data_IF_212608934145
#
_entry.id   IF_212608934145
#
_cell.length_a   1.000
_cell.length_b   1.000
_cell.length_c   1.000
_cell.angle_alpha   90.00
_cell.angle_beta   90.00
_cell.angle_gamma   90.00
#
_symmetry.space_group_name_H-M   'P 1'
#
loop_
_entity.id
_entity.type
_entity.pdbx_description
1 polymer ?
#
# COMPACT_ATOMS: atom_id res chain seq x y z
N UNK A 1 20.96 -4.45 13.64
CA UNK A 1 22.40 -4.18 12.16
C UNK A 1 21.36 -3.21 11.22
N UNK A 2 20.79 -2.08 11.48
CA UNK A 2 20.10 -1.33 10.61
C UNK A 2 20.95 0.11 10.66
N UNK A 3 21.72 0.25 11.13
CA UNK A 3 22.27 1.77 11.49
C UNK A 3 23.33 1.79 10.20
N UNK A 4 23.63 0.44 9.61
CA UNK A 4 24.73 0.66 8.35
C UNK A 4 23.96 0.97 7.31
N UNK A 5 22.80 1.39 6.82
CA UNK A 5 22.28 1.96 6.08
C UNK A 5 21.94 3.47 5.79
N UNK A 6 22.10 4.07 7.04
CA UNK A 6 22.08 5.59 7.00
C UNK A 6 23.01 6.33 6.86
N UNK A 7 24.70 5.73 6.68
CA UNK A 7 25.61 6.28 6.53
C UNK A 7 26.40 6.56 5.11
N UNK A 8 25.29 6.04 3.86
CA UNK A 8 26.06 6.54 2.93
C UNK A 8 25.24 7.56 1.95
N UNK A 9 25.14 8.44 2.31
CA UNK A 9 24.30 9.94 1.24
C UNK A 9 25.21 11.41 1.40
N UNK A 10 27.01 11.03 1.38
CA UNK A 10 27.04 12.37 0.10
C UNK A 10 26.35 12.02 -0.98
N UNK A 11 25.36 13.23 -1.47
CA UNK A 11 24.79 13.21 -3.01
C UNK A 11 26.06 13.42 -3.82
N UNK A 12 26.49 12.12 -4.45
CA UNK A 12 27.26 12.36 -5.76
C UNK A 12 26.89 12.80 -6.64
N UNK A 13 27.00 13.46 -7.54
CA UNK A 13 26.07 14.13 -8.47
C UNK A 13 24.76 13.44 -8.71
N UNK A 14 23.92 13.42 -9.58
CA UNK A 14 22.61 12.98 -9.75
C UNK A 14 22.79 12.18 -10.80
N UNK A 15 22.72 10.89 -10.54
CA UNK A 15 22.97 10.08 -11.41
C UNK A 15 21.81 10.31 -13.06
N UNK A 16 22.58 11.51 -13.92
CA UNK A 16 22.09 11.90 -15.28
C UNK A 16 20.70 10.44 -15.79
N UNK A 17 21.19 9.16 -15.81
CA UNK A 17 20.23 8.51 -16.21
C UNK A 17 18.86 8.27 -15.09
N UNK A 18 19.11 8.48 -14.03
CA UNK A 18 17.73 8.38 -12.91
C UNK A 18 17.44 9.88 -12.61
N UNK A 19 17.93 10.87 -13.01
CA UNK A 19 17.36 12.39 -13.47
C UNK A 19 16.62 12.49 -15.12
N UNK A 20 16.88 11.20 -15.86
CA UNK A 20 16.36 11.64 -17.34
C UNK A 20 14.41 10.64 -16.88
N UNK A 21 14.90 9.52 -16.40
CA UNK A 21 13.78 8.43 -15.57
C UNK A 21 12.64 9.44 -14.98
N UNK A 22 13.54 10.02 -14.34
CA UNK A 22 12.54 11.20 -13.37
C UNK A 22 11.78 12.05 -13.74
N UNK A 23 12.30 12.40 -14.95
CA UNK A 23 11.95 13.59 -15.93
C UNK A 23 10.58 13.00 -17.00
N UNK A 24 10.73 11.58 -17.15
CA UNK A 24 9.98 11.08 -18.32
C UNK A 24 8.55 10.41 -17.35
N UNK A 25 8.63 9.64 -16.07
CA UNK A 25 8.12 9.78 -15.38
C UNK A 25 7.05 11.01 -14.97
N UNK A 26 7.68 11.83 -14.53
CA UNK A 26 6.90 13.50 -13.68
C UNK A 26 5.76 13.67 -15.50
N UNK A 27 6.64 13.49 -16.51
CA UNK A 27 5.38 14.06 -18.27
C UNK A 27 4.36 12.88 -17.92
N UNK A 28 5.07 11.88 -18.11
CA UNK A 28 3.82 10.88 -18.16
C UNK A 28 2.66 10.84 -16.72
N UNK A 29 2.94 11.17 -15.77
CA UNK A 29 2.05 11.30 -14.55
C UNK A 29 1.47 12.91 -15.14
N UNK A 30 1.99 14.04 -15.53
CA UNK A 30 1.30 15.39 -15.83
C UNK A 30 0.08 15.18 -17.06
N UNK A 31 0.78 14.16 -18.26
CA UNK A 31 -0.31 14.11 -19.58
C UNK A 31 -1.70 13.21 -18.26
N UNK A 32 -1.67 12.27 -17.50
CA UNK A 32 -2.78 11.26 -17.07
C UNK A 32 -3.51 12.28 -15.90
N UNK A 33 -3.50 13.78 -15.97
CA UNK A 33 -3.96 14.75 -15.22
C UNK A 33 -5.11 15.45 -16.13
N UNK A 34 -4.98 15.30 -17.63
CA UNK A 34 -5.77 15.55 -18.40
C UNK A 34 -7.08 14.77 -17.89
N UNK A 35 -7.22 13.98 -17.79
CA UNK A 35 -8.19 12.75 -17.48
C UNK A 35 -9.00 12.68 -15.71
N UNK A 36 -9.32 14.13 -15.54
CA UNK A 36 -10.02 13.97 -14.35
C UNK A 36 -11.84 14.53 -14.69
N UNK A 37 -12.00 13.53 -13.67
CA UNK A 37 -13.74 13.61 -13.56
C UNK A 37 -14.68 14.51 -13.15
N UNK A 38 -14.33 15.58 -14.31
CA UNK A 38 -16.04 17.09 -14.55
C UNK A 38 -16.49 16.88 -16.12
N UNK A 39 -16.51 15.81 -16.52
CA UNK A 39 -17.67 15.58 -17.92
C UNK A 39 -19.20 14.76 -17.21
N UNK A 40 -19.79 15.49 -17.17
CA UNK A 40 -21.40 15.19 -16.98
C UNK A 40 -21.66 14.23 -18.46
N UNK A 41 -20.98 14.16 -19.44
CA UNK A 41 -21.35 13.48 -20.82
C UNK A 41 -19.90 13.53 -21.47
N UNK A 42 -19.05 12.45 -21.64
CA UNK A 42 -18.22 11.97 -22.61
C UNK A 42 -19.14 11.30 -24.14
N UNK A 43 -18.10 11.61 -25.03
CA UNK A 43 -18.52 10.85 -26.19
C UNK A 43 -17.79 9.25 -26.27
N UNK A 44 -18.05 8.65 -26.73
CA UNK A 44 -17.19 6.89 -26.68
C UNK A 44 -16.14 7.18 -27.27
N UNK A 45 -15.39 7.96 -28.42
CA UNK A 45 -14.15 8.39 -29.03
C UNK A 45 -13.32 9.33 -27.34
N UNK A 46 -14.25 10.18 -27.11
CA UNK A 46 -13.55 10.86 -26.06
C UNK A 46 -13.07 9.84 -25.11
N UNK A 47 -14.08 8.95 -24.25
CA UNK A 47 -13.97 7.68 -23.46
C UNK A 47 -12.54 6.81 -24.22
N UNK A 48 -12.15 6.31 -25.41
CA UNK A 48 -11.11 5.13 -25.89
C UNK A 48 -10.17 6.33 -25.53
N UNK A 49 -10.02 7.47 -26.36
CA UNK A 49 -8.88 8.33 -26.19
C UNK A 49 -8.43 8.46 -24.98
N UNK A 50 -8.89 8.44 -23.96
CA UNK A 50 -8.74 8.61 -22.17
C UNK A 50 -7.99 7.00 -22.24
N UNK A 51 -8.76 5.98 -22.53
CA UNK A 51 -8.09 4.82 -22.36
C UNK A 51 -6.34 4.94 -23.29
N UNK A 52 -6.32 5.12 -24.13
CA UNK A 52 -5.57 4.99 -25.06
C UNK A 52 -4.59 6.06 -24.35
N UNK A 53 -5.08 7.76 -23.89
CA UNK A 53 -3.63 7.87 -23.14
C UNK A 53 -3.46 6.92 -21.68
N UNK A 54 -3.97 6.66 -21.25
CA UNK A 54 -3.56 5.65 -19.77
C UNK A 54 -2.70 5.07 -20.44
N UNK A 55 -3.08 4.19 -21.05
CA UNK A 55 -2.17 2.75 -21.38
C UNK A 55 -0.99 3.64 -22.59
N UNK A 56 -0.94 4.50 -23.12
CA UNK A 56 0.13 5.12 -23.44
C UNK A 56 1.32 5.65 -21.98
N UNK A 57 0.61 6.16 -21.50
CA UNK A 57 1.67 6.98 -20.72
C UNK A 57 1.82 5.55 -19.38
N UNK A 58 1.23 4.58 -19.06
CA UNK A 58 1.72 3.56 -18.09
C UNK A 58 2.23 2.58 -18.66
N UNK A 59 2.69 2.27 -20.64
CA UNK A 59 2.72 0.65 -20.68
C UNK A 59 4.50 0.37 -20.61
N UNK A 60 4.67 1.83 -20.99
CA UNK A 60 6.68 1.40 -20.91
C UNK A 60 6.84 1.44 -19.57
N UNK A 61 5.93 1.19 -18.53
CA UNK A 61 6.72 0.91 -17.20
C UNK A 61 6.14 0.38 -16.36
N UNK A 62 5.15 -1.02 -16.76
CA UNK A 62 4.90 -1.88 -16.92
C UNK A 62 5.85 -3.06 -16.57
N UNK A 63 7.07 -2.91 -17.71
CA UNK A 63 7.93 -3.91 -16.87
C UNK A 63 8.68 -3.70 -15.78
N UNK A 64 9.09 -2.26 -15.42
CA UNK A 64 9.68 -1.59 -14.08
C UNK A 64 8.77 -2.18 -13.22
N UNK A 65 7.69 -1.97 -13.27
CA UNK A 65 6.16 -2.40 -12.39
C UNK A 65 6.35 -3.56 -11.60
N UNK A 66 6.62 -4.90 -13.18
CA UNK A 66 6.80 -6.09 -12.80
C UNK A 66 7.92 -6.76 -11.62
N UNK A 67 9.26 -6.17 -12.09
CA UNK A 67 9.94 -5.90 -11.38
C UNK A 67 9.65 -5.70 -10.46
N UNK A 68 9.33 -4.49 -9.55
CA UNK A 68 9.33 -4.39 -8.56
C UNK A 68 8.46 -4.93 -7.53
N UNK A 69 7.51 -5.58 -8.14
CA UNK A 69 6.34 -6.34 -7.62
C UNK A 69 7.17 -7.88 -7.25
N UNK A 70 8.09 -8.39 -8.56
CA UNK A 70 8.89 -9.70 -8.41
C UNK A 70 10.02 -9.45 -7.28
N UNK A 71 10.26 -8.23 -6.52
CA UNK A 71 11.67 -8.25 -5.66
C UNK A 71 10.79 -7.66 -4.02
N UNK A 72 9.51 -7.43 -4.17
CA UNK A 72 8.82 -7.48 -3.04
C UNK A 72 8.64 -8.31 -2.51
N UNK A 73 8.88 -8.19 -0.95
CA UNK A 73 8.68 -9.64 -0.15
C UNK A 73 7.34 -8.97 0.91
N UNK A 74 6.69 -8.10 0.13
CA UNK A 74 5.56 -7.76 1.54
C UNK A 74 4.21 -7.99 0.70
N UNK A 75 3.32 -8.96 1.30
CA UNK A 75 2.47 -9.42 0.65
C UNK A 75 1.05 -8.16 0.05
N UNK A 76 1.08 -6.95 1.10
CA UNK A 76 0.60 -6.19 0.80
C UNK A 76 1.45 -5.31 -0.29
N UNK A 77 2.07 -5.08 -0.37
CA UNK A 77 2.94 -4.18 -1.75
C UNK A 77 2.68 -4.91 -2.89
N UNK A 78 3.16 -6.44 -2.37
CA UNK A 78 2.62 -7.42 -3.96
C UNK A 78 1.10 -6.97 -4.30
N UNK A 79 0.10 -7.40 -3.48
CA UNK A 79 -0.97 -6.86 -4.28
C UNK A 79 -0.98 -5.77 -4.61
N UNK A 80 -1.15 -4.97 -4.14
CA UNK A 80 -1.11 -3.33 -4.77
C UNK A 80 -0.26 -2.99 -6.37
N UNK A 81 0.75 -3.87 -6.24
CA UNK A 81 1.04 -3.96 -7.74
C UNK A 81 0.27 -4.58 -8.41
N UNK A 82 0.25 -6.03 -8.15
CA UNK A 82 -0.34 -6.99 -9.20
C UNK A 82 -2.14 -6.15 -9.35
N UNK A 83 -2.59 -5.17 -8.48
CA UNK A 83 -3.72 -4.70 -9.16
C UNK A 83 -3.52 -3.72 -10.05
N UNK A 84 -2.40 -3.00 -9.98
CA UNK A 84 -1.97 -1.84 -11.21
C UNK A 84 -1.61 -2.50 -12.49
N UNK A 85 -0.77 -3.17 -12.17
CA UNK A 85 -0.83 -4.04 -13.19
C UNK A 85 -1.38 -4.49 -13.76
N UNK A 86 -2.31 -5.55 -13.60
CA UNK A 86 -3.77 -5.87 -14.22
C UNK A 86 -4.59 -4.71 -14.35
N UNK A 87 -4.72 -3.76 -14.17
CA UNK A 87 -5.68 -2.87 -14.28
C UNK A 87 -5.07 -2.17 -15.67
N UNK A 88 -3.84 -1.58 -15.57
CA UNK A 88 -3.04 -1.13 -16.75
C UNK A 88 -2.83 -1.90 -17.55
N UNK A 89 -2.82 -3.43 -18.18
CA UNK A 89 -2.35 -3.81 -19.14
C UNK A 89 -3.90 -3.86 -20.13
N UNK A 90 -3.45 -3.88 -20.99
CA UNK A 90 -4.77 -3.59 -22.05
C UNK A 90 -5.46 -4.84 -22.04
N UNK A 91 -6.99 -4.89 -22.13
CA UNK A 91 -8.10 -6.11 -22.21
C UNK A 91 -7.53 -6.47 -24.05
N UNK A 92 -7.20 -7.93 -24.12
CA UNK A 92 -6.94 -8.43 -25.79
C UNK A 92 -8.81 -7.83 -26.27
N UNK A 93 -9.99 -7.77 -25.12
CA UNK A 93 -11.41 -7.76 -25.91
C UNK A 93 -11.34 -6.44 -26.27
N UNK A 94 -10.72 -5.48 -26.53
CA UNK A 94 -10.47 -3.87 -26.76
C UNK A 94 -11.05 -2.93 -25.49
N UNK A 95 -11.27 -2.02 -26.36
CA UNK A 95 -11.97 -0.59 -25.04
C UNK A 95 -13.15 -1.28 -24.79
N UNK A 96 -13.42 -1.13 -23.74
CA UNK A 96 -14.48 -1.08 -23.33
C UNK A 96 -14.97 -0.63 -21.85
N UNK A 97 -15.57 0.92 -22.04
CA UNK A 97 -15.93 1.52 -20.62
C UNK A 97 -16.26 2.68 -20.69
N UNK A 98 -16.82 3.33 -19.28
CA UNK A 98 -17.29 4.80 -19.15
C UNK A 98 -15.98 5.71 -18.66
N UNK A 99 -16.66 7.32 -18.79
CA UNK A 99 -15.75 7.89 -18.59
C UNK A 99 -14.85 7.86 -17.33
N UNK A 100 -16.32 7.25 -16.04
CA UNK A 100 -15.67 7.10 -15.11
C UNK A 100 -14.72 6.30 -14.29
N UNK A 101 -14.71 5.48 -15.35
CA UNK A 101 -13.78 4.14 -15.13
C UNK A 101 -12.42 4.29 -16.05
N UNK A 102 -12.38 5.27 -17.15
CA UNK A 102 -11.25 5.93 -17.22
C UNK A 102 -10.27 6.71 -16.33
N UNK A 103 -11.01 7.83 -15.57
CA UNK A 103 -11.00 8.52 -14.69
C UNK A 103 -10.19 7.71 -13.79
N UNK A 104 -10.86 6.89 -13.43
CA UNK A 104 -10.22 5.48 -12.24
C UNK A 104 -8.89 5.23 -12.66
N UNK A 105 -9.13 4.38 -14.32
CA UNK A 105 -7.84 3.97 -14.55
C UNK A 105 -6.44 4.84 -14.70
N UNK A 106 -6.96 5.95 -15.13
CA UNK A 106 -6.19 7.01 -14.94
C UNK A 106 -5.23 7.83 -13.49
N UNK A 107 -6.55 7.91 -12.40
CA UNK A 107 -6.04 7.89 -11.20
C UNK A 107 -4.99 6.44 -10.85
N UNK A 108 -5.35 5.06 -11.39
CA UNK A 108 -4.50 3.96 -11.03
C UNK A 108 -2.83 4.75 -11.36
N UNK A 109 -3.22 4.59 -12.54
CA UNK A 109 -1.66 5.06 -13.05
C UNK A 109 -1.02 5.94 -12.52
N UNK A 110 -1.24 6.88 -12.36
CA UNK A 110 -1.21 8.08 -11.56
C UNK A 110 -0.01 7.62 -10.20
N UNK A 111 -0.78 7.04 -9.71
CA UNK A 111 -0.70 6.08 -8.41
C UNK A 111 0.96 5.29 -8.54
N UNK A 112 0.40 4.51 -9.33
CA UNK A 112 1.64 3.71 -10.24
C UNK A 112 3.09 4.28 -11.02
N UNK A 113 2.64 5.25 -11.50
CA UNK A 113 4.05 5.98 -11.58
C UNK A 113 4.89 6.93 -10.51
N UNK A 114 3.46 6.87 -9.92
CA UNK A 114 4.29 8.15 -8.57
C UNK A 114 5.21 7.09 -7.15
N UNK A 115 4.53 6.13 -7.68
CA UNK A 115 5.46 4.93 -6.43
C UNK A 115 6.65 4.53 -7.08
N UNK A 116 6.72 4.95 -8.99
CA UNK A 116 8.14 4.29 -9.45
C UNK A 116 9.15 5.35 -9.13
N UNK A 117 8.58 7.13 -9.57
CA UNK A 117 9.09 7.60 -9.12
C UNK A 117 10.01 8.27 -7.56
N UNK A 118 9.21 7.60 -6.73
CA UNK A 118 9.56 7.60 -5.69
C UNK A 118 10.59 6.67 -4.91
N UNK A 119 10.78 5.74 -5.84
CA UNK A 119 11.22 4.27 -5.85
C UNK A 119 12.56 4.49 -6.57
N UNK A 120 12.69 5.96 -7.03
CA UNK A 120 14.04 6.23 -7.53
C UNK A 120 15.33 6.55 -6.61
N UNK A 121 14.44 6.99 -5.57
CA UNK A 121 14.98 7.35 -4.06
C UNK A 121 15.38 5.91 -3.21
N UNK A 122 16.53 5.43 -2.39
CA UNK A 122 17.03 4.40 -1.74
C UNK A 122 15.79 4.45 -0.82
N UNK A 123 15.20 3.94 -0.22
CA UNK A 123 14.32 3.95 1.07
C UNK A 123 14.28 2.34 1.81
N UNK A 124 14.15 1.97 3.05
CA UNK A 124 13.51 1.02 3.49
C UNK A 124 12.49 0.39 2.72
N UNK A 125 12.69 -1.04 2.54
CA UNK A 125 11.50 -1.70 1.75
C UNK A 125 10.19 -1.81 2.66
N UNK A 126 9.10 -2.24 2.27
CA UNK A 126 7.99 -2.06 3.09
C UNK A 126 8.15 -3.32 3.97
N UNK A 127 8.88 -4.90 3.85
CA UNK A 127 8.67 -5.83 4.88
C UNK A 127 9.91 -5.21 5.92
N UNK A 128 11.21 -4.59 5.86
CA UNK A 128 11.97 -4.03 6.86
C UNK A 128 11.18 -3.00 7.33
N UNK A 129 10.36 -2.44 6.90
CA UNK A 129 9.18 -0.80 7.90
C UNK A 129 8.63 -1.90 8.62
N UNK A 130 8.33 -3.31 8.36
CA UNK A 130 7.25 -3.70 9.44
C UNK A 130 7.94 -4.44 10.26
N UNK A 131 9.28 -5.26 9.98
CA UNK A 131 9.53 -5.36 11.15
C UNK A 131 10.16 -4.17 12.18
N UNK A 132 10.21 -3.38 11.78
CA UNK A 132 11.30 -2.41 12.20
C UNK A 132 9.85 -1.54 13.22
N UNK A 133 8.50 -2.11 12.91
CA UNK A 133 7.66 -1.76 13.73
C UNK A 133 7.11 -2.47 14.72
N UNK A 134 7.22 -3.70 14.22
CA UNK A 134 6.84 -5.08 14.91
C UNK A 134 8.43 -4.40 16.16
N UNK A 135 9.33 -4.66 15.87
CA UNK A 135 10.63 -4.51 17.02
C UNK A 135 9.88 -3.23 18.23
N UNK A 136 9.75 -1.86 17.29
CA UNK A 136 9.08 -1.11 18.52
C UNK A 136 7.80 -1.21 19.10
N UNK A 137 6.70 -2.10 18.53
CA UNK A 137 5.72 -2.95 19.73
C UNK A 137 6.67 -3.72 20.58
N UNK A 138 7.54 -4.80 20.24
CA UNK A 138 7.88 -5.42 21.56
C UNK A 138 9.12 -4.97 22.03
N UNK A 139 9.60 -4.11 22.17
CA UNK A 139 10.22 -2.91 23.25
C UNK A 139 9.89 -2.17 23.61
N UNK A 140 8.15 -2.22 23.59
CA UNK A 140 7.28 -1.74 23.80
C UNK A 140 7.24 0.12 24.08
N UNK A 141 7.88 0.81 22.88
CA UNK A 141 7.59 1.79 22.41
C UNK A 141 6.78 2.10 21.83
N UNK A 142 5.82 1.62 21.29
CA UNK A 142 4.43 1.53 20.48
C UNK A 142 3.65 0.61 21.53
N UNK A 143 2.65 1.62 22.76
CA UNK A 143 1.92 0.55 23.52
C UNK A 143 1.02 -0.32 22.92
N UNK A 144 0.57 -0.76 23.57
CA UNK A 144 -0.95 -1.81 23.06
C UNK A 144 -1.85 -1.00 23.13
N UNK A 145 -2.92 -0.88 22.43
CA UNK A 145 -3.90 -0.02 22.23
C UNK A 145 -3.84 1.42 21.75
N UNK A 146 -2.19 1.81 21.50
CA UNK A 146 -2.41 3.05 20.78
C UNK A 146 -2.61 2.99 19.49
N UNK A 147 -3.24 4.80 19.38
CA UNK A 147 -3.23 4.90 17.48
C UNK A 147 -2.04 5.10 16.88
N UNK A 148 -1.45 4.15 15.94
CA UNK A 148 -0.36 4.35 15.10
C UNK A 148 -0.81 5.45 13.92
N UNK A 149 0.54 6.62 14.39
CA UNK A 149 0.09 8.33 13.62
C UNK A 149 1.16 8.30 12.49
N UNK A 150 0.49 7.26 11.51
CA UNK A 150 1.34 7.12 10.36
C UNK A 150 2.37 8.09 9.83
N UNK A 151 2.03 9.47 9.65
CA UNK A 151 2.80 10.40 9.02
C UNK A 151 3.97 10.66 10.08
N UNK A 152 3.81 10.72 11.43
CA UNK A 152 5.12 10.79 12.00
C UNK A 152 5.90 9.56 11.80
N UNK A 153 5.08 8.29 12.35
CA UNK A 153 6.55 7.08 11.94
C UNK A 153 7.04 7.25 10.18
N UNK A 154 6.10 7.61 8.93
CA UNK A 154 7.11 8.12 8.23
C UNK A 154 8.46 8.71 8.07
N UNK A 155 7.88 9.88 8.76
CA UNK A 155 9.23 10.88 8.58
C UNK A 155 10.24 10.34 9.73
N UNK A 156 9.45 9.68 10.88
CA UNK A 156 10.62 8.65 12.00
C UNK A 156 11.44 7.90 10.90
N UNK A 157 10.87 7.04 10.01
CA UNK A 157 11.60 6.03 9.44
C UNK A 157 12.32 6.41 8.20
N UNK A 158 11.93 7.76 7.51
CA UNK A 158 12.23 8.56 6.34
C UNK A 158 12.20 7.43 5.61
N UNK A 159 10.83 7.32 5.39
CA UNK A 159 10.06 6.60 4.66
C UNK A 159 8.82 7.07 3.31
N UNK A 160 8.26 6.74 2.27
CA UNK A 160 6.89 7.10 1.84
C UNK A 160 5.98 6.48 3.03
N UNK A 161 4.79 7.12 3.41
CA UNK A 161 3.43 7.52 4.35
C UNK A 161 2.83 5.67 3.60
N UNK A 162 2.87 5.85 2.71
CA UNK A 162 2.30 4.96 1.75
C UNK A 162 2.83 2.70 2.17
N UNK A 163 4.53 2.93 2.49
CA UNK A 163 5.07 2.24 2.93
C UNK A 163 4.70 1.52 4.38
N UNK A 164 4.34 3.07 5.08
CA UNK A 164 3.78 2.45 6.62
C UNK A 164 2.45 2.21 6.47
N UNK A 165 2.18 2.55 5.51
CA UNK A 165 0.31 1.60 5.20
C UNK A 165 0.05 0.34 5.11
N UNK A 166 1.34 -0.32 3.86
CA UNK A 166 1.27 -1.07 3.81
C UNK A 166 2.00 -2.44 4.48
N UNK A 167 2.65 -1.93 5.09
CA UNK A 167 3.52 -2.33 6.52
C UNK A 167 2.44 -2.88 7.38
N UNK A 168 1.73 -1.90 8.43
CA UNK A 168 0.47 -1.93 8.71
C UNK A 168 -0.43 -3.01 8.15
N UNK A 169 -0.72 -3.10 6.81
CA UNK A 169 -1.68 -3.86 5.99
C UNK A 169 -0.95 -5.33 6.66
N UNK A 170 0.15 -5.71 6.49
CA UNK A 170 1.09 -6.85 6.59
C UNK A 170 0.80 -7.10 7.87
N UNK A 171 1.04 -6.68 9.06
CA UNK A 171 0.68 -6.87 10.39
C UNK A 171 -0.25 -6.80 10.68
N UNK A 172 -1.04 -6.15 10.29
CA UNK A 172 -3.00 -6.55 10.19
C UNK A 172 -3.44 -7.84 10.35
N UNK A 173 -2.54 -8.14 9.38
CA UNK A 173 -2.86 -10.09 8.66
C UNK A 173 -1.96 -11.01 9.75
N UNK A 174 -1.09 -10.99 10.62
CA UNK A 174 -0.99 -11.07 11.90
C UNK A 174 -0.96 -11.12 13.21
N UNK A 175 -1.83 -10.56 13.43
CA UNK A 175 -2.63 -9.77 14.56
C UNK A 175 -1.85 -9.10 15.75
N UNK A 176 -0.60 -8.40 15.11
CA UNK A 176 0.11 -7.17 15.76
C UNK A 176 -0.44 -6.12 15.61
N UNK A 177 -1.27 -5.66 14.80
CA UNK A 177 -2.16 -4.30 14.73
C UNK A 177 -3.67 -4.46 14.11
N UNK A 178 -4.60 -3.72 14.50
CA UNK A 178 -5.77 -3.53 14.66
C UNK A 178 -6.16 -2.83 13.74
N UNK A 179 -6.85 -2.98 12.29
CA UNK A 179 -7.53 -1.94 11.32
C UNK A 179 -8.98 -1.63 12.08
N UNK A 180 -8.69 -0.35 11.94
CA UNK A 180 -10.34 0.13 12.70
C UNK A 180 -11.50 0.61 11.01
N UNK A 181 -12.18 0.82 11.35
CA UNK A 181 -13.41 1.04 10.52
C UNK A 181 -13.12 2.50 9.96
N UNK A 182 -12.74 3.10 10.49
CA UNK A 182 -12.23 4.72 10.31
C UNK A 182 -11.06 4.84 9.16
N UNK A 183 -10.66 3.88 8.92
CA UNK A 183 -9.11 3.34 8.20
C UNK A 183 -8.13 3.69 8.71
N UNK A 184 -8.14 3.57 10.48
CA UNK A 184 -6.94 3.92 11.53
C UNK A 184 -6.12 2.58 12.04
N UNK A 185 -4.70 2.70 12.01
CA UNK A 185 -4.72 1.28 12.41
C UNK A 185 -4.15 2.05 14.60
N UNK A 186 -3.97 0.71 14.54
CA UNK A 186 -3.85 0.71 16.39
C UNK A 186 -3.08 -0.48 16.78
N UNK A 187 -2.13 -0.85 17.87
CA UNK A 187 -1.54 -1.77 18.31
C UNK A 187 -2.87 -2.54 18.66
N UNK A 188 -2.33 -3.63 18.43
CA UNK A 188 -3.31 -4.82 19.16
C UNK A 188 -3.15 -4.87 20.60
N UNK A 189 -4.25 -4.50 21.20
CA UNK A 189 -4.24 -4.80 23.04
C UNK A 189 -3.30 -6.16 23.51
N UNK A 190 -2.34 -6.37 24.17
CA UNK A 190 -1.59 -7.36 24.16
C UNK A 190 -2.63 -8.19 24.82
N UNK A 191 -2.63 -9.35 23.96
CA UNK A 191 -3.29 -10.43 24.38
C UNK A 191 -3.42 -11.78 23.49
N UNK A 192 -2.41 -12.60 23.07
CA UNK A 192 -2.56 -13.68 22.68
C UNK A 192 -1.32 -14.67 22.42
N UNK A 193 0.17 -14.14 23.55
CA UNK A 193 0.66 -15.88 23.65
C UNK A 193 -0.22 -16.91 23.43
N UNK A 194 -0.14 -17.86 22.46
CA UNK A 194 -0.25 -19.22 22.11
C UNK A 194 -0.76 -19.49 23.32
N UNK A 195 -1.99 -20.11 22.86
CA UNK A 195 -2.94 -21.65 23.69
C UNK A 195 -3.56 -21.93 22.72
N UNK A 196 -3.24 -22.98 22.29
CA UNK A 196 -4.34 -24.24 21.49
C UNK A 196 -3.71 -25.66 21.83
N UNK A 197 -4.39 -26.43 22.16
CA UNK A 197 -5.94 -26.62 22.17
C UNK A 197 -6.44 -27.26 23.35
N UNK A 198 -7.68 -27.05 23.46
CA UNK A 198 -8.47 -28.50 24.34
C UNK A 198 -8.84 -27.78 25.75
N UNK A 199 -10.31 -27.21 26.27
CA UNK A 199 -10.99 -27.59 27.19
C UNK A 199 -12.19 -27.50 26.97
N UNK A 200 -12.83 -28.34 26.58
CA UNK A 200 -14.40 -28.44 27.08
C UNK A 200 -14.42 -28.14 28.75
N UNK A 201 -14.94 -26.81 28.87
CA UNK A 201 -15.60 -26.82 30.10
C UNK A 201 -17.01 -27.04 30.31
N UNK A 202 -17.55 -27.93 30.88
CA UNK A 202 -19.18 -28.13 31.10
C UNK A 202 -19.76 -27.11 31.42
N UNK A 203 -20.77 -26.28 31.00
CA UNK A 203 -21.66 -25.69 32.07
C UNK A 203 -22.13 -26.34 32.87
N UNK A 204 -21.67 -26.47 34.04
CA UNK A 204 -22.47 -26.50 35.36
C UNK A 204 -23.22 -25.41 35.44
N UNK A 205 -24.81 -25.96 34.94
CA UNK A 205 -25.57 -25.00 35.63
C UNK A 205 -26.24 -25.75 37.17
N UNK A 206 -25.74 -25.67 37.97
CA UNK A 206 -25.99 -25.26 39.19
C UNK A 206 -26.83 -24.16 40.22
N UNK A 207 -27.94 -24.42 40.75
CA UNK A 207 -28.77 -23.92 41.62
C UNK A 207 -29.56 -22.43 40.99
N UNK A 208 -30.56 -22.18 41.11
CA UNK A 208 -31.28 -22.58 42.29
C UNK A 208 -32.83 -23.02 41.71
N UNK A 209 -33.75 -23.58 43.09
CA UNK A 209 -34.94 -23.27 43.20
C UNK A 209 -35.95 -21.98 43.19
N UNK A 210 -37.03 -22.12 42.74
CA UNK A 210 -38.48 -20.74 42.54
C UNK A 210 -39.00 -22.22 43.10
N UNK A 211 -39.73 -21.63 44.17
CA UNK A 211 -40.84 -22.46 44.97
C UNK A 211 -42.14 -21.15 44.65
N UNK A 212 -43.20 -21.81 44.59
CA UNK A 212 -44.12 -21.48 44.33
C UNK A 212 -45.38 -22.31 43.65
N UNK A 213 -46.55 -23.13 43.55
CA UNK A 213 -47.26 -23.08 44.84
C UNK A 213 -47.61 -23.95 45.10
#
# INVERSE_FOLDING_TARGET
>A
MIASFLDRRRPSAADPAAAQTAGMLRQDISMLQSVKGRRTIASAETVEDAYHLVYASTGPWLGVARTRRATSHSPADQARWDAWIAALTPSPHGIRGTWPQACLLAGQGREMLRTLLGALVPCLPVDLVAQEIQRRIESGTLAPSSRIRQRAMAKSLRVPTSYIGLALVDLATTGLVELHASGRFAVAPGGHRVSRPGRWQHIAIGATEAREA
#
